data_IF_082036215492
#
_entry.id   IF_082036215492
#
_cell.length_a   1.000
_cell.length_b   1.000
_cell.length_c   1.000
_cell.angle_alpha   90.00
_cell.angle_beta   90.00
_cell.angle_gamma   90.00
#
_symmetry.space_group_name_H-M   'P 1'
#
loop_
_entity.id
_entity.type
_entity.pdbx_description
1 polymer ?
#
# COMPACT_ATOMS: atom_id res chain seq x y z
N UNK A 1 -25.41 19.47 -4.10
CA UNK A 1 -24.50 19.79 -3.89
C UNK A 1 -23.22 20.70 -4.35
N UNK A 2 -23.61 22.11 -4.97
CA UNK A 2 -22.73 22.86 -5.40
C UNK A 2 -22.79 24.08 -5.02
N UNK A 3 -20.80 23.76 -4.60
CA UNK A 3 -20.25 24.66 -3.69
C UNK A 3 -20.09 24.22 -2.02
N UNK A 4 -20.10 22.88 -2.18
CA UNK A 4 -19.68 22.16 -1.00
C UNK A 4 -18.81 21.17 -0.65
N UNK A 5 -17.60 21.68 -0.07
CA UNK A 5 -16.78 20.33 0.31
C UNK A 5 -16.70 19.60 1.77
N UNK A 6 -17.02 18.29 0.86
CA UNK A 6 -16.14 17.56 2.52
C UNK A 6 -14.97 16.76 2.53
N UNK A 7 -14.54 17.05 3.96
CA UNK A 7 -12.97 16.03 3.89
C UNK A 7 -13.33 15.28 5.42
N UNK A 8 -12.97 14.24 4.75
CA UNK A 8 -13.06 13.32 5.95
C UNK A 8 -11.61 12.15 6.47
N UNK A 9 -11.47 12.50 7.54
CA UNK A 9 -10.21 11.73 7.95
C UNK A 9 -10.75 10.29 9.28
N UNK A 10 -9.42 9.87 9.64
CA UNK A 10 -9.81 8.95 10.71
C UNK A 10 -8.75 9.26 11.64
N UNK A 11 -9.06 9.04 12.85
CA UNK A 11 -8.19 8.95 14.24
C UNK A 11 -7.86 7.60 14.60
N UNK A 12 -6.59 6.66 14.20
CA UNK A 12 -6.37 5.35 14.52
C UNK A 12 -6.72 5.37 16.19
N UNK A 13 -7.08 5.05 17.04
CA UNK A 13 -7.74 4.66 18.36
C UNK A 13 -5.81 3.51 18.63
N UNK A 14 -6.50 2.10 18.09
CA UNK A 14 -5.86 1.22 18.19
C UNK A 14 -5.53 0.65 16.63
N UNK A 15 -4.88 -0.70 16.54
CA UNK A 15 -4.05 -1.28 15.24
C UNK A 15 -3.69 -2.52 15.06
N UNK A 16 -3.98 -3.48 14.75
CA UNK A 16 -3.51 -4.73 14.77
C UNK A 16 -2.95 -4.98 13.42
N UNK A 17 -1.86 -4.91 13.29
CA UNK A 17 -1.28 -5.24 12.16
C UNK A 17 -1.52 -6.31 11.37
N UNK A 18 -1.01 -7.00 12.09
CA UNK A 18 -1.19 -8.65 11.62
C UNK A 18 -2.67 -9.11 10.98
N UNK A 19 -3.82 -8.62 11.72
CA UNK A 19 -5.26 -8.71 11.38
C UNK A 19 -5.70 -8.33 10.32
N UNK A 20 -4.94 -6.99 9.94
CA UNK A 20 -4.97 -5.84 9.11
C UNK A 20 -4.71 -6.71 7.77
N UNK A 21 -3.53 -7.38 7.76
CA UNK A 21 -2.90 -8.11 6.71
C UNK A 21 -2.89 -9.29 6.25
N UNK A 22 -4.15 -9.71 7.39
CA UNK A 22 -4.83 -11.30 6.81
C UNK A 22 -6.34 -11.01 6.24
N UNK A 23 -6.88 -9.49 6.33
CA UNK A 23 -7.89 -9.18 5.60
C UNK A 23 -8.12 -9.13 4.72
N UNK A 24 -6.78 -8.09 4.63
CA UNK A 24 -6.35 -8.18 2.56
C UNK A 24 -6.37 -9.65 1.89
N UNK A 25 -6.54 -9.51 0.86
CA UNK A 25 -6.74 -10.18 -0.36
C UNK A 25 -5.35 -10.43 -0.76
N UNK A 26 -4.25 -10.93 0.04
CA UNK A 26 -2.87 -10.57 -0.90
C UNK A 26 -2.13 -11.85 -1.26
N UNK A 27 -1.72 -12.01 -2.38
CA UNK A 27 -1.30 -12.83 -3.27
C UNK A 27 -0.40 -13.90 -2.27
N UNK A 28 0.65 -13.55 -1.65
CA UNK A 28 1.06 -14.91 -1.05
C UNK A 28 1.73 -14.48 0.26
N UNK A 29 1.91 -15.14 1.22
CA UNK A 29 2.26 -15.37 2.64
C UNK A 29 3.41 -14.23 2.80
N UNK A 30 4.30 -14.63 2.18
CA UNK A 30 5.86 -13.66 2.28
C UNK A 30 5.11 -11.88 1.93
N UNK A 31 4.10 -11.60 0.94
CA UNK A 31 3.68 -10.38 0.73
C UNK A 31 2.90 -9.56 2.25
N UNK A 32 2.02 -10.82 2.92
CA UNK A 32 1.48 -10.39 3.95
C UNK A 32 2.41 -10.04 5.06
N UNK A 33 3.57 -10.56 5.45
CA UNK A 33 4.27 -10.64 6.18
C UNK A 33 5.15 -8.78 5.90
N UNK A 34 5.75 -8.87 4.71
CA UNK A 34 5.71 -7.28 4.25
C UNK A 34 5.10 -6.59 4.38
N UNK A 35 3.67 -6.39 4.37
CA UNK A 35 2.85 -5.38 4.28
C UNK A 35 2.21 -5.17 5.73
N UNK A 36 2.17 -6.40 6.71
CA UNK A 36 1.90 -5.86 8.27
C UNK A 36 3.30 -5.57 8.66
N UNK A 37 4.68 -5.56 8.56
CA UNK A 37 5.71 -4.58 8.63
C UNK A 37 6.00 -3.25 8.44
N UNK A 38 5.29 -2.96 6.57
CA UNK A 38 4.81 -1.73 6.54
C UNK A 38 3.82 -0.65 6.80
N UNK A 39 3.01 -1.49 7.42
CA UNK A 39 1.79 -0.68 8.02
C UNK A 39 2.34 -0.36 9.31
N UNK A 40 2.87 -1.18 10.29
CA UNK A 40 3.61 -1.27 11.34
C UNK A 40 4.84 0.26 11.25
N UNK A 41 5.17 0.54 10.20
CA UNK A 41 6.49 1.34 10.16
C UNK A 41 5.80 2.51 9.75
N UNK A 42 4.92 2.75 8.89
CA UNK A 42 4.44 4.10 8.38
C UNK A 42 3.13 4.46 8.83
N UNK A 43 2.22 3.20 10.04
CA UNK A 43 0.84 3.57 10.21
C UNK A 43 1.41 3.77 11.96
N UNK A 44 0.64 4.62 12.54
CA UNK A 44 0.58 4.49 14.07
C UNK A 44 -0.99 4.75 14.70
N UNK A 45 -0.91 4.35 15.74
CA UNK A 45 -2.28 4.85 16.47
C UNK A 45 -2.27 5.54 18.08
N UNK A 46 -2.97 6.17 18.35
CA UNK A 46 -2.78 6.40 19.61
C UNK A 46 -2.61 5.40 21.09
N UNK A 47 -3.15 4.67 20.98
CA UNK A 47 -2.11 3.88 21.87
C UNK A 47 -0.78 3.74 22.19
N UNK A 48 -0.32 3.34 20.54
CA UNK A 48 0.83 3.15 20.27
C UNK A 48 1.51 4.33 20.38
N UNK A 49 1.21 5.76 20.51
CA UNK A 49 2.39 6.94 20.87
C UNK A 49 1.74 7.58 22.26
N UNK A 50 0.83 7.63 23.08
CA UNK A 50 0.41 7.55 24.60
C UNK A 50 0.78 6.64 25.12
N UNK A 51 0.78 5.22 24.87
CA UNK A 51 1.08 4.11 25.63
C UNK A 51 -0.61 3.47 26.31
N UNK A 52 -1.62 4.09 25.74
CA UNK A 52 -3.02 4.12 26.46
C UNK A 52 -3.44 4.26 25.07
N UNK A 53 -5.43 3.77 25.17
CA UNK A 53 -6.26 4.37 24.20
C UNK A 53 -6.69 5.31 25.24
N UNK A 54 -7.00 6.31 24.57
CA UNK A 54 -8.04 7.68 25.48
C UNK A 54 -9.21 7.04 24.90
N UNK A 55 -10.36 8.01 26.02
CA UNK A 55 -11.61 8.26 26.06
C UNK A 55 -11.94 8.77 24.65
N UNK A 56 -13.27 8.44 23.80
CA UNK A 56 -13.82 9.52 22.84
C UNK A 56 -14.17 10.32 23.09
N UNK A 57 -13.92 10.92 24.23
CA UNK A 57 -15.20 11.93 24.39
C UNK A 57 -14.26 12.92 24.68
N UNK A 58 -12.97 12.59 25.08
CA UNK A 58 -11.64 13.40 25.42
C UNK A 58 -10.79 13.86 24.19
N UNK A 59 -10.89 12.81 23.20
CA UNK A 59 -10.51 12.58 21.64
C UNK A 59 -11.46 13.71 20.94
N UNK A 60 -12.45 13.74 21.13
CA UNK A 60 -13.76 14.82 20.69
C UNK A 60 -13.02 15.83 21.28
N UNK A 61 -13.09 16.46 22.28
CA UNK A 61 -13.03 17.82 23.16
C UNK A 61 -11.74 18.42 22.74
N UNK A 62 -10.42 17.53 22.74
CA UNK A 62 -9.74 18.21 22.18
C UNK A 62 -9.33 18.45 20.85
N UNK A 63 -10.29 17.65 19.84
CA UNK A 63 -10.41 18.26 18.64
C UNK A 63 -11.23 19.70 18.36
N UNK A 64 -11.99 19.76 19.05
CA UNK A 64 -12.89 21.10 19.23
C UNK A 64 -11.89 22.13 19.88
N UNK A 65 -11.39 21.91 20.78
CA UNK A 65 -10.48 22.92 21.38
C UNK A 65 -9.47 23.45 20.60
N UNK A 66 -9.23 22.54 19.54
CA UNK A 66 -7.83 22.74 18.11
C UNK A 66 -8.24 23.30 16.82
N UNK A 67 -9.45 23.27 16.89
CA UNK A 67 -10.49 23.68 15.86
C UNK A 67 -10.53 25.39 15.92
N UNK A 68 -11.22 25.65 17.65
CA UNK A 68 -11.41 27.20 17.82
C UNK A 68 -10.39 27.85 18.06
N UNK A 69 -8.89 26.65 18.43
CA UNK A 69 -7.40 27.89 18.43
C UNK A 69 -7.35 27.98 16.95
N UNK A 70 -7.39 27.29 16.21
CA UNK A 70 -6.93 27.93 14.51
C UNK A 70 -8.21 29.05 13.96
N UNK A 71 -9.38 29.81 15.15
CA UNK A 71 -10.39 30.51 14.56
C UNK A 71 -11.16 29.84 14.31
N UNK A 72 -11.70 28.70 14.18
CA UNK A 72 -12.90 27.79 13.33
C UNK A 72 -13.91 28.28 14.45
N UNK A 73 -15.25 28.61 14.43
CA UNK A 73 -16.35 28.25 15.29
C UNK A 73 -17.28 27.04 15.36
N UNK A 74 -16.97 25.90 15.76
CA UNK A 74 -18.00 24.83 15.96
C UNK A 74 -19.59 24.99 16.46
N UNK A 75 -20.10 24.50 16.02
CA UNK A 75 -21.57 24.82 16.44
C UNK A 75 -21.99 23.32 16.30
N UNK A 76 -22.60 22.51 17.27
CA UNK A 76 -23.25 21.50 17.48
C UNK A 76 -24.36 21.32 16.67
N UNK A 77 -24.40 20.36 15.94
CA UNK A 77 -25.37 20.43 15.05
C UNK A 77 -26.31 18.66 15.55
N UNK A 78 -27.65 18.88 15.31
CA UNK A 78 -28.49 17.20 15.52
C UNK A 78 -28.96 16.90 14.24
N UNK A 79 -28.67 15.49 14.04
CA UNK A 79 -29.69 15.14 13.06
C UNK A 79 -30.71 15.06 12.88
N UNK A 80 -31.23 15.60 11.71
CA UNK A 80 -32.38 15.87 11.58
C UNK A 80 -33.39 14.89 10.88
N UNK A 81 -34.50 15.01 11.05
CA UNK A 81 -35.73 13.74 10.92
C UNK A 81 -36.04 13.61 9.08
N UNK A 82 -35.07 14.66 8.41
CA UNK A 82 -34.84 14.45 6.83
C UNK A 82 -33.73 14.11 6.08
N UNK A 83 -32.33 14.00 7.13
CA UNK A 83 -31.49 13.89 6.72
C UNK A 83 -31.12 12.17 7.72
N UNK A 84 -31.82 12.00 8.64
CA UNK A 84 -32.64 10.71 8.69
C UNK A 84 -33.14 9.45 7.98
N UNK A 85 -33.90 10.46 6.86
CA UNK A 85 -35.05 9.60 6.49
C UNK A 85 -34.20 9.15 4.75
N UNK A 86 -33.19 10.24 4.59
CA UNK A 86 -32.65 10.12 3.36
C UNK A 86 -31.09 8.78 3.66
N UNK A 87 -31.03 8.83 4.94
CA UNK A 87 -30.26 7.90 5.33
C UNK A 87 -30.64 6.24 5.06
N UNK A 88 -31.61 6.34 5.90
CA UNK A 88 -32.20 4.63 5.91
C UNK A 88 -33.06 4.49 4.46
N UNK A 89 -33.72 5.22 3.92
CA UNK A 89 -34.36 5.22 2.42
C UNK A 89 -33.66 4.87 1.15
N UNK A 90 -32.25 5.80 0.95
CA UNK A 90 -31.41 5.99 -0.16
C UNK A 90 -30.10 5.66 0.40
N UNK A 91 -29.23 5.92 1.41
CA UNK A 91 -27.57 5.86 1.46
C UNK A 91 -27.45 4.59 1.87
N UNK A 92 -28.68 4.11 3.17
CA UNK A 92 -28.20 3.12 3.44
C UNK A 92 -28.16 1.85 2.29
N UNK A 93 -29.36 1.72 1.83
CA UNK A 93 -29.43 0.40 0.93
C UNK A 93 -28.84 0.19 0.03
N UNK A 94 -28.44 1.33 -1.03
CA UNK A 94 -26.87 1.71 -1.83
C UNK A 94 -25.71 1.18 -1.38
N UNK A 95 -25.14 2.11 -0.17
CA UNK A 95 -24.00 1.69 0.63
C UNK A 95 -23.74 0.32 0.64
N UNK A 96 -24.71 -0.31 0.75
CA UNK A 96 -24.96 -1.67 1.86
C UNK A 96 -24.89 -2.66 0.48
N UNK A 97 -25.34 -2.59 -0.87
CA UNK A 97 -25.28 -3.31 -1.79
C UNK A 97 -23.98 -3.61 -2.64
N UNK A 98 -24.74 -4.78 -3.12
CA UNK A 98 -22.97 -5.76 -4.06
C UNK A 98 -22.99 -4.28 -5.06
N UNK A 99 -23.43 -4.13 -5.52
CA UNK A 99 -22.91 -3.01 -6.84
C UNK A 99 -22.26 -1.95 -6.07
N UNK A 100 -22.84 -1.77 -5.05
CA UNK A 100 -21.78 -0.26 -4.63
C UNK A 100 -20.61 -1.35 -3.70
N UNK A 101 -20.37 -1.90 -2.89
CA UNK A 101 -19.63 -2.80 -2.27
C UNK A 101 -18.34 -2.98 -3.41
N UNK A 102 -18.81 -3.86 -4.30
CA UNK A 102 -17.69 -4.18 -5.37
C UNK A 102 -17.66 -3.33 -6.33
N UNK A 103 -17.75 -2.48 -6.45
CA UNK A 103 -18.11 -1.36 -7.74
C UNK A 103 -16.70 -1.04 -8.03
N UNK A 104 -15.63 -1.04 -7.65
CA UNK A 104 -14.31 -0.68 -8.06
C UNK A 104 -14.02 -2.11 -8.86
N UNK A 105 -14.10 -3.16 -8.10
CA UNK A 105 -13.73 -4.38 -8.28
C UNK A 105 -14.54 -4.46 -10.08
N UNK A 106 -15.69 -4.51 -10.03
CA UNK A 106 -16.59 -4.51 -11.09
C UNK A 106 -16.20 -3.67 -12.48
N UNK A 107 -15.23 -2.37 -12.11
CA UNK A 107 -15.01 -1.66 -13.13
C UNK A 107 -13.57 -1.86 -13.62
N UNK A 108 -13.08 -2.97 -13.00
CA UNK A 108 -11.56 -3.09 -13.07
C UNK A 108 -11.39 -4.68 -12.86
N UNK A 109 -12.38 -6.25 -13.53
CA UNK A 109 -11.80 -7.00 -13.13
C UNK A 109 -10.89 -7.94 -13.03
N UNK A 110 -9.67 -7.25 -13.63
CA UNK A 110 -8.35 -8.09 -13.96
C UNK A 110 -7.25 -7.46 -13.21
N UNK A 111 -7.83 -6.43 -12.03
CA UNK A 111 -6.83 -6.06 -11.37
C UNK A 111 -7.09 -6.13 -9.55
N UNK A 112 -8.01 -7.39 -9.16
CA UNK A 112 -7.92 -7.44 -7.80
C UNK A 112 -6.84 -8.35 -7.15
N UNK A 113 -6.40 -7.72 -6.05
CA UNK A 113 -5.45 -8.28 -5.19
C UNK A 113 -3.75 -8.14 -5.25
N UNK A 114 -3.80 -7.53 -6.25
CA UNK A 114 -2.25 -7.28 -6.15
C UNK A 114 -1.60 -5.90 -5.80
N UNK A 115 -1.98 -5.01 -6.15
CA UNK A 115 -1.54 -3.57 -5.58
C UNK A 115 -2.29 -3.51 -3.94
N UNK A 116 -2.21 -3.02 -3.00
CA UNK A 116 -2.58 -2.31 -1.88
C UNK A 116 -1.82 -0.81 -1.89
N UNK A 117 -2.82 -0.42 -1.48
CA UNK A 117 -2.37 1.49 -0.81
C UNK A 117 -2.20 1.48 0.57
N UNK A 118 -0.95 1.93 0.87
CA UNK A 118 -1.07 1.75 2.37
C UNK A 118 -1.01 3.13 3.07
N UNK A 119 -0.39 4.36 2.82
CA UNK A 119 -0.70 5.87 2.62
C UNK A 119 -0.43 6.84 1.20
N UNK A 120 -0.95 8.16 1.43
CA UNK A 120 -0.77 8.60 0.48
C UNK A 120 0.80 8.96 0.00
N UNK A 121 1.59 8.38 -1.64
CA UNK A 121 2.24 8.04 -2.14
C UNK A 121 3.44 7.15 -1.52
N UNK A 122 2.50 5.66 -0.51
CA UNK A 122 3.17 4.52 -0.34
C UNK A 122 2.22 3.38 -0.84
N UNK A 123 2.60 3.24 -1.84
CA UNK A 123 1.80 1.50 -2.26
C UNK A 123 2.64 0.06 -2.21
N UNK A 124 2.25 -1.20 -1.63
CA UNK A 124 2.73 -2.05 -1.35
C UNK A 124 2.54 -3.13 -3.44
N UNK A 125 3.17 -3.80 -3.57
CA UNK A 125 3.19 -4.29 -4.75
C UNK A 125 3.39 -5.52 -5.06
N UNK A 126 2.90 -6.91 -5.48
CA UNK A 126 3.06 -7.87 -6.26
C UNK A 126 2.90 -8.09 -7.36
N UNK A 127 4.14 -8.64 -8.16
CA UNK A 127 4.27 -9.68 -9.65
C UNK A 127 4.43 -10.86 -9.47
N UNK A 128 4.21 -11.69 -10.56
CA UNK A 128 4.83 -12.60 -11.07
C UNK A 128 5.55 -12.51 -12.65
N UNK A 129 6.50 -12.60 -12.60
CA UNK A 129 7.01 -12.68 -14.19
C UNK A 129 7.95 -14.03 -14.35
N UNK A 130 6.93 -14.76 -15.61
CA UNK A 130 7.91 -16.23 -16.10
C UNK A 130 8.31 -15.82 -17.37
N UNK A 131 9.93 -15.80 -17.25
CA UNK A 131 10.55 -15.97 -18.07
C UNK A 131 11.09 -17.36 -18.11
N UNK A 132 12.41 -17.40 -18.56
CA UNK A 132 12.89 -19.21 -18.12
C UNK A 132 12.88 -19.75 -16.61
N UNK A 133 12.54 -18.90 -15.87
CA UNK A 133 12.45 -19.58 -14.49
C UNK A 133 11.18 -18.25 -14.06
N UNK A 134 10.55 -18.69 -13.13
CA UNK A 134 9.52 -17.60 -12.31
C UNK A 134 10.32 -16.84 -11.16
N UNK A 135 10.46 -15.50 -11.46
CA UNK A 135 10.37 -14.65 -10.66
C UNK A 135 9.26 -13.72 -10.09
N UNK A 136 9.39 -13.50 -9.04
CA UNK A 136 8.43 -12.85 -8.26
C UNK A 136 8.70 -11.61 -7.54
N UNK A 137 8.54 -10.66 -7.89
CA UNK A 137 8.47 -9.33 -7.02
C UNK A 137 7.53 -8.85 -6.21
N UNK A 138 8.12 -8.73 -5.09
CA UNK A 138 7.64 -7.64 -4.23
C UNK A 138 7.78 -6.65 -3.76
N UNK A 139 7.35 -5.33 -4.18
CA UNK A 139 7.98 -4.15 -3.72
C UNK A 139 7.36 -3.25 -2.93
N UNK A 140 7.63 -2.09 -2.04
CA UNK A 140 7.14 -1.12 -1.71
C UNK A 140 7.70 0.20 -2.67
N UNK A 141 6.75 0.97 -2.50
CA UNK A 141 6.96 1.95 -3.56
C UNK A 141 6.70 3.12 -2.82
N UNK A 142 7.58 4.35 -2.20
CA UNK A 142 7.28 5.38 -1.86
C UNK A 142 7.85 6.90 -2.69
N UNK A 143 7.01 7.41 -2.71
CA UNK A 143 7.14 9.06 -3.65
C UNK A 143 7.81 8.54 -5.24
N UNK A 144 6.92 7.35 -5.38
CA UNK A 144 7.59 6.75 -7.10
C UNK A 144 9.08 6.63 -7.15
N UNK A 145 9.65 6.02 -6.02
CA UNK A 145 10.74 5.21 -5.67
C UNK A 145 10.85 3.89 -4.89
N UNK A 146 11.69 3.03 -5.55
CA UNK A 146 11.63 1.60 -4.27
C UNK A 146 12.23 1.79 -2.63
N UNK A 147 11.19 1.53 -2.40
CA UNK A 147 11.60 2.06 -0.68
C UNK A 147 12.32 0.97 0.03
N UNK A 148 11.85 -0.40 -0.42
CA UNK A 148 12.05 -1.90 -0.47
C UNK A 148 11.65 -3.19 -1.25
N UNK A 149 12.33 -3.96 -1.97
CA UNK A 149 12.19 -4.37 -2.79
C UNK A 149 12.20 -6.35 -2.11
N UNK A 150 11.47 -7.25 -2.88
CA UNK A 150 12.10 -8.76 -2.37
C UNK A 150 11.73 -9.01 -3.60
N UNK A 151 12.83 -10.49 -4.08
CA UNK A 151 12.97 -10.90 -5.26
C UNK A 151 13.26 -12.85 -4.94
N UNK A 152 12.30 -13.18 -5.49
CA UNK A 152 12.40 -14.71 -4.93
C UNK A 152 11.51 -15.37 -6.17
N UNK A 153 11.33 -16.63 -6.25
CA UNK A 153 11.58 -17.34 -7.57
C UNK A 153 11.93 -19.11 -7.36
N UNK A 154 11.66 -19.27 -8.45
CA UNK A 154 12.24 -20.95 -8.42
C UNK A 154 14.40 -20.66 -9.77
N UNK A 155 14.66 -19.94 -9.63
CA UNK A 155 15.52 -19.29 -9.94
C UNK A 155 16.60 -19.67 -9.30
N UNK A 156 18.13 -19.59 -9.93
CA UNK A 156 19.32 -19.96 -9.29
C UNK A 156 20.40 -18.37 -9.31
N UNK A 157 20.56 -18.29 -8.36
CA UNK A 157 21.86 -16.84 -8.28
C UNK A 157 23.22 -17.11 -7.59
N UNK A 158 24.20 -17.30 -7.87
CA UNK A 158 25.27 -17.77 -6.99
C UNK A 158 26.39 -16.41 -7.83
N UNK A 159 26.75 -16.05 -5.87
CA UNK A 159 26.43 -16.68 -4.79
C UNK A 159 25.07 -16.81 -4.20
N UNK A 160 24.61 -17.50 -3.80
CA UNK A 160 23.46 -17.49 -2.83
C UNK A 160 22.76 -15.92 -2.37
N UNK A 161 24.26 -15.71 -1.60
CA UNK A 161 23.62 -13.53 -1.12
C UNK A 161 23.55 -13.20 -2.10
N UNK A 162 23.51 -13.18 -3.38
CA UNK A 162 23.64 -12.00 -4.23
C UNK A 162 22.12 -11.80 -4.89
N UNK A 163 21.39 -12.42 -4.18
CA UNK A 163 20.03 -12.20 -4.22
C UNK A 163 19.65 -11.38 -3.54
N UNK A 164 20.24 -10.96 -2.04
CA UNK A 164 20.02 -10.03 -1.42
C UNK A 164 20.83 -8.33 -1.87
N UNK A 165 21.79 -8.77 -2.55
CA UNK A 165 22.50 -7.68 -2.89
C UNK A 165 21.74 -7.02 -4.00
N UNK A 166 21.26 -7.86 -4.67
CA UNK A 166 20.42 -7.24 -6.13
C UNK A 166 19.22 -6.56 -5.27
N UNK A 167 18.53 -6.95 -4.54
CA UNK A 167 17.51 -6.19 -3.79
C UNK A 167 18.30 -5.21 -3.32
N UNK A 168 19.24 -5.13 -2.56
CA UNK A 168 19.91 -3.91 -1.84
C UNK A 168 20.23 -2.67 -2.77
N UNK A 169 20.63 -3.22 -4.01
CA UNK A 169 20.87 -2.13 -5.02
C UNK A 169 19.61 -1.34 -6.08
N UNK A 170 18.74 -2.14 -5.83
CA UNK A 170 17.50 -1.68 -6.26
C UNK A 170 16.87 -0.33 -5.59
N UNK A 171 17.09 -0.61 -3.89
CA UNK A 171 16.64 0.64 -3.04
C UNK A 171 17.21 1.97 -3.76
N UNK A 172 16.13 2.52 -3.82
CA UNK A 172 16.01 3.94 -3.80
C UNK A 172 15.48 4.24 -5.70
N UNK A 173 15.88 2.93 -6.27
CA UNK A 173 15.53 3.53 -8.16
C UNK A 173 14.50 4.21 -8.09
N UNK A 174 14.07 4.72 -9.00
CA UNK A 174 12.62 5.46 -9.90
C UNK A 174 12.48 4.53 -10.60
N UNK A 175 10.96 4.18 -10.78
CA UNK A 175 10.18 3.31 -11.20
C UNK A 175 10.09 3.59 -12.96
N UNK A 176 11.55 3.68 -13.44
CA UNK A 176 11.98 4.23 -14.82
C UNK A 176 12.82 2.89 -15.24
N UNK A 177 12.27 2.53 -16.13
CA UNK A 177 13.37 1.40 -17.20
C UNK A 177 14.58 1.54 -17.50
N UNK A 178 15.08 2.92 -17.98
CA UNK A 178 16.15 2.66 -17.77
C UNK A 178 17.43 2.90 -16.61
N UNK A 179 16.73 3.49 -15.47
CA UNK A 179 16.91 3.62 -14.14
C UNK A 179 17.22 2.06 -13.40
N UNK A 180 16.36 1.63 -13.80
CA UNK A 180 16.23 0.24 -12.90
C UNK A 180 17.81 -0.97 -14.06
N UNK A 181 17.73 -0.46 -15.34
CA UNK A 181 18.15 -1.68 -16.14
C UNK A 181 20.09 -0.83 -15.72
N UNK A 182 20.30 0.12 -15.52
CA UNK A 182 21.33 0.57 -15.14
C UNK A 182 21.85 -0.14 -13.95
N UNK A 183 20.87 -0.23 -12.91
CA UNK A 183 21.34 -0.37 -11.26
C UNK A 183 21.68 -2.42 -12.00
N UNK A 184 20.61 -2.63 -12.38
CA UNK A 184 20.82 -4.20 -12.16
C UNK A 184 22.41 -4.51 -13.37
N UNK A 185 22.42 -3.98 -14.08
CA UNK A 185 23.50 -4.09 -15.11
C UNK A 185 24.92 -3.71 -14.08
N UNK A 186 25.09 -2.65 -13.36
CA UNK A 186 25.97 -2.35 -12.62
C UNK A 186 25.83 -3.81 -11.44
N UNK A 187 25.23 -3.97 -10.98
CA UNK A 187 25.38 -5.07 -9.62
C UNK A 187 25.94 -6.24 -10.09
N UNK A 188 25.80 -6.63 -12.21
CA UNK A 188 25.90 -7.92 -12.62
C UNK A 188 27.47 -7.87 -12.55
N UNK A 189 28.14 -6.53 -13.52
CA UNK A 189 29.00 -6.47 -13.44
C UNK A 189 29.97 -5.89 -12.15
N UNK A 190 29.97 -5.43 -11.16
CA UNK A 190 30.38 -5.74 -9.83
C UNK A 190 30.62 -6.44 -9.19
N UNK A 191 29.38 -7.96 -9.30
CA UNK A 191 29.46 -9.08 -8.16
C UNK A 191 30.07 -9.81 -9.15
N UNK A 192 29.80 -9.85 -10.66
CA UNK A 192 30.40 -11.13 -11.62
C UNK A 192 29.43 -12.48 -11.17
N UNK A 193 28.17 -12.14 -10.55
CA UNK A 193 26.47 -13.21 -10.53
C UNK A 193 26.47 -14.13 -11.76
N UNK A 194 26.61 -15.44 -11.29
CA UNK A 194 25.75 -16.09 -12.09
C UNK A 194 24.49 -16.54 -12.24
N UNK A 195 23.83 -16.44 -12.88
CA UNK A 195 22.02 -17.05 -12.84
C UNK A 195 22.14 -17.70 -14.21
N UNK A 196 22.21 -19.28 -14.26
CA UNK A 196 22.12 -19.89 -15.26
C UNK A 196 20.90 -19.91 -15.84
N UNK A 197 20.63 -19.66 -16.95
CA UNK A 197 19.21 -19.91 -17.91
C UNK A 197 18.36 -18.49 -18.12
N UNK A 198 19.52 -17.68 -17.07
CA UNK A 198 18.99 -16.01 -17.30
C UNK A 198 19.86 -14.81 -17.28
N UNK A 199 18.97 -13.93 -17.34
CA UNK A 199 19.96 -12.58 -17.71
C UNK A 199 19.43 -11.51 -17.08
N UNK A 200 20.03 -10.80 -16.81
CA UNK A 200 20.06 -9.26 -16.12
C UNK A 200 18.33 -8.56 -16.49
N UNK A 201 18.00 -8.86 -18.12
CA UNK A 201 16.80 -8.64 -18.53
C UNK A 201 15.81 -8.82 -17.94
N UNK A 202 15.84 -9.92 -17.62
CA UNK A 202 14.79 -11.22 -16.98
C UNK A 202 14.55 -10.28 -15.56
N UNK A 203 15.33 -9.80 -14.79
CA UNK A 203 14.97 -9.05 -13.44
C UNK A 203 14.26 -7.76 -13.44
N UNK A 204 15.29 -6.81 -14.71
CA UNK A 204 14.51 -5.80 -15.08
C UNK A 204 12.46 -5.67 -15.41
N UNK A 205 12.57 -6.81 -16.41
CA UNK A 205 11.27 -6.93 -17.00
C UNK A 205 10.00 -7.19 -16.11
N UNK A 206 10.73 -8.36 -14.73
CA UNK A 206 10.48 -8.70 -13.65
C UNK A 206 9.65 -7.19 -12.45
N UNK A 207 10.57 -6.44 -12.00
CA UNK A 207 11.02 -5.18 -11.66
C UNK A 207 9.44 -4.16 -12.36
N UNK A 208 9.67 -4.07 -13.56
CA UNK A 208 9.20 -3.25 -14.49
C UNK A 208 7.70 -3.55 -14.36
N UNK A 209 7.14 -4.74 -14.67
CA UNK A 209 5.84 -5.79 -14.26
C UNK A 209 5.00 -5.33 -12.87
N UNK A 210 6.39 -5.46 -12.16
CA UNK A 210 5.49 -4.66 -11.08
C UNK A 210 5.19 -3.32 -10.95
N UNK A 211 6.27 -2.53 -11.78
CA UNK A 211 5.67 -0.81 -11.55
C UNK A 211 4.64 -0.88 -12.68
N UNK A 212 4.25 -1.62 -13.91
CA UNK A 212 2.63 -1.28 -14.71
C UNK A 212 2.18 -1.27 -13.46
N UNK A 213 1.46 -2.29 -12.29
CA UNK A 213 0.96 -2.65 -11.79
C UNK A 213 0.75 -1.38 -10.42
N UNK A 214 1.34 -0.19 -10.59
CA UNK A 214 0.95 0.59 -9.71
C UNK A 214 1.17 2.11 -10.23
N UNK A 215 0.89 2.20 -11.60
CA UNK A 215 0.66 3.45 -12.62
C UNK A 215 -0.62 3.57 -12.86
N UNK A 216 -1.88 2.79 -12.69
CA UNK A 216 -3.50 3.22 -12.53
C UNK A 216 -3.67 2.86 -11.01
#
# INVERSE_FOLDING_TARGET
VDGSAVLVGNVILDMNYEMMARVLKVPSEKFRDKLAKSMREWVTSLKRELGYVPERDEIQKRLIEGYEKIGMKLVPGEISEEELRIFEEEVRPRHTSEEWLYMPEARHPSLTGRAVKVMAGVKVVEAMHKATKLIRVTMEVAEGKIRDILISGDFFMFPEKACTELEGALIGSPLVREEVEKRVEAFYANTGVQTPGMTAKDFVDAVMKAAELLSE
#
